data_IF_168475285351
#
_entry.id   IF_168475285351
#
_cell.length_a   1.000
_cell.length_b   1.000
_cell.length_c   1.000
_cell.angle_alpha   90.00
_cell.angle_beta   90.00
_cell.angle_gamma   90.00
#
_symmetry.space_group_name_H-M   'P 1'
#
loop_
_entity.id
_entity.type
_entity.pdbx_description
1 polymer ?
#
# COMPACT_ATOMS: atom_id res chain seq x y z
N UNK A 1 24.47 -81.72 -30.78
CA UNK A 1 23.26 -81.23 -30.74
C UNK A 1 23.40 -79.98 -30.49
N UNK A 2 23.62 -79.05 -31.65
CA UNK A 2 23.35 -77.21 -30.64
C UNK A 2 22.01 -76.54 -30.51
N UNK A 3 21.52 -76.67 -29.59
CA UNK A 3 20.04 -75.66 -29.54
C UNK A 3 20.66 -74.36 -29.67
N UNK A 4 19.51 -74.06 -31.04
CA UNK A 4 19.70 -72.64 -31.22
C UNK A 4 18.51 -71.75 -30.16
N UNK A 5 18.68 -70.76 -29.78
CA UNK A 5 17.40 -70.16 -29.00
C UNK A 5 17.17 -69.19 -29.78
N UNK A 6 15.97 -69.12 -30.07
CA UNK A 6 15.10 -68.09 -30.98
C UNK A 6 14.78 -67.03 -30.26
N UNK A 7 15.21 -65.83 -30.21
CA UNK A 7 15.17 -64.56 -29.90
C UNK A 7 13.73 -64.16 -30.11
N UNK A 8 12.81 -64.04 -29.77
CA UNK A 8 11.27 -63.26 -30.23
C UNK A 8 11.87 -62.19 -29.94
N UNK A 9 11.88 -61.22 -30.56
CA UNK A 9 11.87 -59.12 -30.24
C UNK A 9 10.36 -59.22 -30.31
N UNK A 10 10.02 -58.71 -29.20
CA UNK A 10 8.76 -57.64 -28.98
C UNK A 10 8.90 -56.60 -29.50
N UNK A 11 8.32 -56.02 -30.22
CA UNK A 11 7.93 -54.68 -30.95
C UNK A 11 7.25 -54.15 -30.21
N UNK A 12 7.21 -53.82 -29.02
CA UNK A 12 6.32 -52.85 -28.11
C UNK A 12 5.69 -51.69 -28.36
N UNK A 13 4.95 -51.33 -29.65
CA UNK A 13 4.73 -50.03 -30.46
C UNK A 13 4.08 -49.38 -28.96
N UNK A 14 5.07 -48.39 -28.83
CA UNK A 14 4.77 -47.21 -27.87
C UNK A 14 3.67 -46.34 -28.64
N UNK A 15 2.40 -46.49 -27.93
CA UNK A 15 1.35 -45.71 -28.34
C UNK A 15 1.40 -44.73 -27.27
N UNK A 16 2.09 -43.43 -28.21
CA UNK A 16 1.77 -42.57 -27.25
C UNK A 16 0.75 -41.83 -27.43
N UNK A 17 -0.04 -41.55 -26.52
CA UNK A 17 -1.40 -41.28 -25.45
C UNK A 17 -1.20 -39.56 -25.71
N UNK A 18 -1.51 -38.87 -26.97
CA UNK A 18 -0.93 -37.10 -26.63
C UNK A 18 -2.74 -37.33 -25.88
N UNK A 19 -2.88 -36.21 -24.88
CA UNK A 19 -3.72 -35.82 -24.25
C UNK A 19 -3.88 -34.60 -25.44
N UNK A 20 -4.85 -34.61 -25.99
CA UNK A 20 -5.75 -33.71 -26.66
C UNK A 20 -6.34 -32.65 -25.44
N UNK A 21 -5.23 -31.72 -25.10
CA UNK A 21 -5.76 -30.70 -24.51
C UNK A 21 -7.02 -29.94 -24.92
N UNK A 22 -8.03 -30.57 -24.84
CA UNK A 22 -9.20 -29.65 -25.22
C UNK A 22 -9.35 -28.30 -24.83
N UNK A 23 -8.81 -27.15 -25.96
CA UNK A 23 -8.83 -26.49 -26.00
C UNK A 23 -10.05 -25.09 -25.42
N UNK A 24 -10.01 -25.09 -24.08
CA UNK A 24 -10.87 -24.67 -23.08
C UNK A 24 -11.91 -23.20 -24.28
N UNK A 25 -13.11 -23.93 -24.28
CA UNK A 25 -14.22 -22.50 -25.06
C UNK A 25 -14.31 -21.27 -24.51
N UNK A 26 -13.34 -20.40 -25.04
CA UNK A 26 -13.53 -18.97 -24.83
C UNK A 26 -14.65 -18.44 -24.89
N UNK A 27 -15.29 -17.41 -24.33
CA UNK A 27 -16.26 -16.46 -24.32
C UNK A 27 -17.23 -16.87 -24.47
N UNK A 28 -17.41 -17.92 -23.47
CA UNK A 28 -19.50 -18.58 -23.74
C UNK A 28 -19.89 -17.60 -22.88
N UNK A 29 -21.21 -17.69 -23.49
CA UNK A 29 -22.26 -17.62 -22.48
C UNK A 29 -23.58 -18.89 -22.20
N UNK A 30 -24.04 -18.37 -21.12
CA UNK A 30 -25.92 -19.47 -20.85
C UNK A 30 -26.50 -18.94 -21.73
N UNK A 31 -27.92 -20.04 -21.68
CA UNK A 31 -29.18 -19.28 -22.23
C UNK A 31 -29.73 -18.36 -21.33
N UNK A 32 -29.33 -17.77 -20.28
CA UNK A 32 -29.46 -16.22 -19.64
C UNK A 32 -28.68 -15.26 -20.68
N UNK A 33 -27.70 -15.25 -21.43
CA UNK A 33 -26.83 -14.71 -21.76
C UNK A 33 -25.82 -14.01 -20.87
N UNK A 34 -25.76 -14.92 -19.57
CA UNK A 34 -24.64 -14.62 -18.91
C UNK A 34 -23.30 -15.07 -18.85
N UNK A 35 -21.96 -14.26 -19.02
CA UNK A 35 -20.68 -14.84 -19.20
C UNK A 35 -20.31 -16.36 -18.45
N UNK A 36 -19.74 -17.29 -18.60
CA UNK A 36 -19.55 -18.45 -18.17
C UNK A 36 -18.45 -18.89 -19.07
N UNK A 37 -17.45 -19.80 -18.04
CA UNK A 37 -15.90 -19.87 -18.34
C UNK A 37 -15.15 -19.28 -18.19
N UNK A 38 -13.83 -19.52 -19.37
CA UNK A 38 -12.89 -18.66 -19.31
C UNK A 38 -12.84 -17.81 -20.05
N UNK A 39 -12.95 -16.49 -20.10
CA UNK A 39 -12.89 -15.26 -21.10
C UNK A 39 -11.44 -14.72 -21.31
N UNK A 40 -11.46 -14.00 -22.48
CA UNK A 40 -10.59 -13.07 -23.18
C UNK A 40 -11.19 -11.86 -23.65
N UNK A 41 -10.88 -10.54 -22.49
CA UNK A 41 -11.58 -9.23 -23.46
C UNK A 41 -10.06 -9.17 -24.71
N UNK A 42 -10.59 -7.95 -25.28
CA UNK A 42 -9.57 -7.37 -25.96
C UNK A 42 -9.56 -5.85 -25.90
N UNK A 43 -8.35 -5.34 -26.06
CA UNK A 43 -7.88 -3.78 -26.39
C UNK A 43 -8.82 -3.57 -27.98
N UNK A 44 -9.37 -2.36 -27.95
CA UNK A 44 -10.51 -1.61 -28.95
C UNK A 44 -9.63 -1.80 -30.19
N UNK A 45 -9.73 -1.90 -31.56
CA UNK A 45 -8.90 -2.20 -32.67
C UNK A 45 -7.57 -2.53 -32.50
N UNK A 46 -7.63 -3.86 -31.89
CA UNK A 46 -6.65 -4.51 -31.55
C UNK A 46 -7.14 -6.05 -31.66
N UNK A 47 -5.89 -7.34 -31.36
CA UNK A 47 -6.15 -8.84 -31.51
C UNK A 47 -5.17 -8.86 -29.76
N UNK A 48 -4.58 -7.34 -29.02
CA UNK A 48 -3.72 -7.77 -27.95
C UNK A 48 -5.18 -7.85 -26.37
N UNK A 49 -4.89 -8.64 -25.80
CA UNK A 49 -5.45 -9.20 -24.57
C UNK A 49 -5.33 -8.19 -23.47
N UNK A 50 -6.50 -7.86 -23.29
CA UNK A 50 -6.63 -6.88 -21.99
C UNK A 50 -7.13 -7.67 -20.99
N UNK A 51 -7.58 -8.70 -20.38
CA UNK A 51 -7.62 -9.21 -19.65
C UNK A 51 -8.07 -10.58 -19.91
N UNK A 52 -7.93 -11.84 -18.68
CA UNK A 52 -8.56 -12.86 -19.09
C UNK A 52 -8.49 -13.70 -17.29
N UNK A 53 -9.70 -14.56 -17.17
CA UNK A 53 -10.65 -14.78 -16.17
C UNK A 53 -11.74 -15.79 -16.22
N UNK A 54 -12.28 -16.24 -15.39
CA UNK A 54 -13.17 -17.00 -15.63
C UNK A 54 -14.16 -16.28 -14.63
N UNK A 55 -15.83 -16.64 -15.70
CA UNK A 55 -17.03 -16.07 -15.04
C UNK A 55 -17.94 -17.16 -14.63
N UNK A 56 -18.55 -16.85 -13.65
CA UNK A 56 -19.46 -18.08 -12.96
C UNK A 56 -21.18 -17.31 -13.33
N UNK A 57 -21.74 -17.71 -14.35
CA UNK A 57 -23.41 -16.84 -13.79
C UNK A 57 -23.11 -15.32 -14.40
N UNK A 58 -22.21 -14.55 -15.02
CA UNK A 58 -21.96 -14.03 -15.21
C UNK A 58 -21.08 -12.87 -14.24
N UNK A 59 -20.59 -13.19 -12.95
CA UNK A 59 -19.81 -12.67 -11.98
C UNK A 59 -18.33 -13.38 -12.17
N UNK A 60 -17.89 -12.42 -12.18
CA UNK A 60 -15.99 -12.75 -12.17
C UNK A 60 -15.42 -13.73 -11.14
N UNK A 61 -15.17 -15.30 -11.51
CA UNK A 61 -15.04 -16.14 -10.52
C UNK A 61 -12.92 -16.34 -10.36
N UNK A 62 -12.52 -16.55 -9.18
CA UNK A 62 -11.44 -16.62 -8.97
C UNK A 62 -10.09 -15.15 -9.14
N UNK A 63 -9.46 -15.28 -10.20
CA UNK A 63 -8.35 -14.76 -10.74
C UNK A 63 -8.45 -14.45 -11.70
N UNK A 64 -8.89 -12.90 -12.05
CA UNK A 64 -8.38 -12.21 -12.82
C UNK A 64 -6.51 -11.53 -13.45
N UNK A 65 -6.49 -11.37 -14.47
CA UNK A 65 -5.19 -11.24 -14.97
C UNK A 65 -5.51 -10.30 -15.84
N UNK A 66 -4.62 -8.61 -15.85
CA UNK A 66 -5.20 -7.31 -16.93
C UNK A 66 -3.91 -7.20 -17.16
N UNK A 67 -3.73 -6.92 -18.74
CA UNK A 67 -2.33 -6.36 -19.34
C UNK A 67 -2.37 -5.71 -20.06
N UNK A 68 -0.91 -4.45 -20.53
CA UNK A 68 -1.10 -3.69 -20.79
C UNK A 68 -1.55 -3.84 -22.26
N UNK A 69 -1.58 -2.39 -22.73
CA UNK A 69 -2.16 -2.47 -24.53
C UNK A 69 -0.81 -1.94 -25.05
N UNK A 70 0.20 -3.37 -25.44
CA UNK A 70 1.70 -3.29 -25.91
C UNK A 70 1.33 -4.72 -26.45
N UNK A 71 2.62 -4.39 -27.12
CA UNK A 71 2.85 -6.29 -28.24
C UNK A 71 3.23 -7.30 -27.17
N UNK A 72 4.03 -6.46 -26.20
CA UNK A 72 4.45 -7.26 -24.79
C UNK A 72 3.56 -8.09 -24.23
N UNK A 73 2.44 -8.01 -24.36
CA UNK A 73 1.34 -8.41 -23.26
C UNK A 73 2.20 -8.30 -21.82
N UNK A 74 2.40 -7.21 -21.37
CA UNK A 74 2.66 -7.57 -19.73
C UNK A 74 1.74 -7.46 -18.74
N UNK A 75 1.79 -8.00 -18.21
CA UNK A 75 0.77 -8.38 -16.70
C UNK A 75 0.70 -6.90 -15.95
N UNK A 76 -0.28 -6.19 -15.83
CA UNK A 76 0.01 -4.88 -14.75
C UNK A 76 -0.99 -5.21 -13.71
N UNK A 77 -1.73 -6.24 -13.74
CA UNK A 77 -2.32 -6.53 -12.45
C UNK A 77 -3.12 -7.89 -12.57
N UNK A 78 -3.29 -8.09 -11.18
CA UNK A 78 -4.30 -9.35 -11.31
C UNK A 78 -5.50 -9.17 -10.10
N UNK A 79 -6.88 -9.68 -9.91
CA UNK A 79 -7.81 -9.17 -9.16
C UNK A 79 -7.91 -11.14 -9.06
N UNK A 80 -8.05 -11.28 -7.48
CA UNK A 80 -8.78 -12.39 -7.19
C UNK A 80 -10.07 -11.88 -6.43
N UNK A 81 -10.97 -12.73 -6.89
CA UNK A 81 -12.53 -11.84 -6.65
C UNK A 81 -13.42 -12.78 -5.67
N UNK A 82 -13.80 -12.16 -4.62
CA UNK A 82 -14.57 -13.10 -3.74
C UNK A 82 -15.90 -13.54 -4.02
N UNK A 83 -16.42 -13.51 -5.34
CA UNK A 83 -17.56 -13.86 -5.88
C UNK A 83 -18.78 -12.47 -5.49
N UNK A 84 -18.04 -11.57 -4.57
CA UNK A 84 -19.54 -10.78 -4.04
C UNK A 84 -18.70 -9.30 -4.24
N UNK A 85 -18.25 -9.00 -5.37
CA UNK A 85 -18.23 -7.41 -5.79
C UNK A 85 -17.17 -7.02 -5.10
N UNK A 86 -16.27 -7.65 -3.77
CA UNK A 86 -14.78 -7.37 -3.47
C UNK A 86 -13.65 -8.37 -4.48
N UNK A 87 -12.60 -7.66 -4.40
CA UNK A 87 -11.15 -8.65 -4.98
C UNK A 87 -10.13 -7.85 -4.72
N UNK A 88 -9.19 -8.96 -3.84
CA UNK A 88 -8.09 -8.95 -3.67
C UNK A 88 -7.32 -8.10 -5.22
N UNK A 89 -6.43 -7.17 -5.01
CA UNK A 89 -5.91 -6.19 -6.32
C UNK A 89 -4.57 -6.09 -6.17
N UNK A 90 -3.46 -6.83 -7.28
CA UNK A 90 -1.93 -6.69 -7.00
C UNK A 90 -1.74 -5.94 -8.37
N UNK A 91 -0.94 -4.72 -8.42
CA UNK A 91 -0.48 -4.22 -9.37
C UNK A 91 0.82 -4.63 -9.32
N UNK A 92 1.39 -4.65 -10.91
CA UNK A 92 3.09 -4.95 -11.17
C UNK A 92 3.55 -3.99 -11.98
N UNK A 93 5.09 -3.71 -11.86
CA UNK A 93 5.66 -2.93 -12.89
C UNK A 93 5.60 -3.98 -14.10
N UNK A 94 6.70 -3.16 -15.26
CA UNK A 94 6.72 -3.55 -16.34
C UNK A 94 8.16 -4.77 -15.93
N UNK A 95 8.28 -5.24 -14.97
CA UNK A 95 9.45 -6.32 -14.86
C UNK A 95 8.72 -7.45 -14.10
N UNK A 96 7.50 -7.21 -13.36
CA UNK A 96 6.58 -8.06 -12.69
C UNK A 96 6.80 -7.85 -11.29
N UNK A 97 7.27 -6.51 -10.92
CA UNK A 97 7.71 -6.69 -9.28
C UNK A 97 6.32 -5.89 -9.18
N UNK A 98 5.92 -5.92 -7.66
CA UNK A 98 4.51 -5.60 -7.25
C UNK A 98 4.82 -4.05 -6.97
N UNK A 99 4.02 -3.01 -7.16
CA UNK A 99 4.03 -1.79 -6.92
C UNK A 99 2.77 -1.04 -6.08
N UNK A 100 1.89 -1.80 -6.30
CA UNK A 100 0.70 -1.74 -4.79
C UNK A 100 -0.03 -3.41 -4.82
N UNK A 101 -0.81 -3.41 -3.50
CA UNK A 101 -1.82 -4.58 -2.89
C UNK A 101 -2.71 -4.09 -2.35
N UNK A 102 -3.77 -4.74 -2.16
CA UNK A 102 -4.76 -4.31 -0.86
C UNK A 102 -6.23 -4.83 -1.80
N UNK A 103 -7.42 -4.96 -0.74
CA UNK A 103 -8.33 -4.90 -1.10
C UNK A 103 -9.48 -3.69 -1.91
N UNK A 104 -10.11 -4.42 -3.04
CA UNK A 104 -11.06 -2.91 -3.24
C UNK A 104 -12.81 -3.83 -3.03
N UNK A 105 -13.37 -3.08 -2.69
CA UNK A 105 -14.63 -3.11 -2.63
C UNK A 105 -15.56 -2.38 -3.57
N UNK A 106 -16.66 -2.82 -4.63
CA UNK A 106 -17.49 -2.13 -5.10
C UNK A 106 -16.53 -0.41 -5.56
N UNK A 107 -15.52 -0.72 -6.13
CA UNK A 107 -14.65 -0.22 -6.70
C UNK A 107 -13.49 0.87 -5.99
N UNK A 108 -13.92 1.26 -4.75
CA UNK A 108 -13.24 1.53 -3.65
C UNK A 108 -12.19 1.11 -2.62
N UNK A 109 -11.13 1.21 -2.77
CA UNK A 109 -10.01 0.83 -1.70
C UNK A 109 -10.74 0.57 -0.13
N UNK A 110 -10.61 -1.06 0.42
CA UNK A 110 -10.53 -1.06 1.71
C UNK A 110 -9.50 -1.91 2.57
N UNK A 111 -9.65 -1.44 3.89
CA UNK A 111 -8.32 -2.23 4.64
C UNK A 111 -6.79 -1.60 4.04
N UNK A 112 -6.08 -2.78 4.73
CA UNK A 112 -4.73 -2.31 4.38
C UNK A 112 -4.53 -2.36 2.69
N UNK A 113 -3.41 -1.50 2.14
CA UNK A 113 -3.20 -1.12 1.24
C UNK A 113 -1.33 -0.95 1.67
N UNK A 114 -0.92 -1.89 0.90
CA UNK A 114 0.59 -1.66 0.90
C UNK A 114 0.73 -1.31 -0.85
N UNK A 115 2.12 -0.62 -0.61
CA UNK A 115 3.06 0.16 -1.87
C UNK A 115 4.33 -0.34 -1.61
N UNK A 116 5.29 -0.48 -3.03
CA UNK A 116 6.76 -1.23 -3.02
C UNK A 116 7.15 -0.03 -3.38
N UNK A 117 8.83 0.07 -2.42
CA UNK A 117 9.54 0.95 -3.43
C UNK A 117 9.42 0.40 -4.81
N UNK A 118 10.33 0.96 -5.55
CA UNK A 118 10.39 1.11 -7.32
C UNK A 118 11.45 0.10 -7.17
N UNK A 119 10.96 -0.69 -8.18
CA UNK A 119 12.69 -1.59 -8.48
C UNK A 119 12.67 -2.82 -7.56
N UNK A 120 12.22 -2.48 -6.22
CA UNK A 120 12.09 -3.48 -5.19
C UNK A 120 11.45 -4.11 -4.52
N UNK A 121 11.42 -5.19 -3.64
CA UNK A 121 10.44 -6.10 -3.05
C UNK A 121 9.92 -5.34 -2.04
N UNK A 122 10.72 -4.23 -1.44
CA UNK A 122 10.32 -4.08 -0.19
C UNK A 122 9.29 -2.88 -0.12
N UNK A 123 8.49 -2.91 1.18
CA UNK A 123 7.43 -2.08 1.53
C UNK A 123 7.72 -0.56 1.67
N UNK A 124 7.31 0.56 0.98
CA UNK A 124 7.32 1.90 1.39
C UNK A 124 6.44 2.46 2.21
N UNK A 125 5.06 1.99 1.54
CA UNK A 125 4.25 2.40 2.10
C UNK A 125 3.21 1.47 2.73
N UNK A 126 2.15 1.49 4.15
CA UNK A 126 1.13 0.70 4.31
C UNK A 126 0.16 2.00 5.04
N UNK A 127 -1.20 2.01 3.99
CA UNK A 127 -1.90 2.78 4.44
C UNK A 127 -3.35 1.50 4.90
N UNK A 128 -3.92 2.25 5.68
CA UNK A 128 -5.58 1.27 6.11
C UNK A 128 -6.77 2.65 5.28
N UNK A 129 -7.45 1.95 4.86
CA UNK A 129 -8.55 2.47 3.27
C UNK A 129 -10.40 2.15 4.11
N UNK A 130 -10.92 2.96 4.31
CA UNK A 130 -12.22 2.89 4.59
C UNK A 130 -13.11 3.56 3.24
N UNK A 131 -13.38 3.41 2.21
CA UNK A 131 -14.13 3.30 0.95
C UNK A 131 -12.75 5.11 0.19
N UNK A 132 -11.93 4.52 0.04
CA UNK A 132 -11.30 5.34 -0.36
C UNK A 132 -10.46 6.15 0.51
N UNK A 133 -10.93 6.77 1.50
CA UNK A 133 -10.58 7.40 2.59
C UNK A 133 -9.47 6.57 3.45
N UNK A 134 -8.15 7.67 3.84
CA UNK A 134 -7.11 6.92 5.13
C UNK A 134 -7.45 7.01 6.02
N UNK A 135 -8.25 5.99 6.90
CA UNK A 135 -7.87 5.86 8.25
C UNK A 135 -7.26 5.25 9.04
N UNK A 136 -6.84 5.96 10.39
CA UNK A 136 -5.92 5.19 11.25
C UNK A 136 -4.25 5.72 10.77
N UNK A 137 -3.46 4.61 10.95
CA UNK A 137 -1.86 4.16 11.05
C UNK A 137 -1.93 4.16 9.73
N UNK A 138 -0.65 5.69 9.11
CA UNK A 138 -0.21 5.57 7.89
C UNK A 138 1.24 5.18 8.18
N UNK A 139 2.22 4.21 7.17
CA UNK A 139 3.15 4.07 7.97
C UNK A 139 4.23 4.34 6.63
N UNK A 140 5.28 4.84 6.64
CA UNK A 140 6.48 4.56 5.17
C UNK A 140 7.55 3.86 6.15
N UNK A 141 8.06 3.57 4.76
CA UNK A 141 9.10 2.91 5.52
C UNK A 141 10.82 3.62 4.32
N UNK A 142 11.96 2.89 4.85
CA UNK A 142 13.41 3.09 4.45
C UNK A 142 13.33 2.05 3.64
N UNK A 143 14.20 1.87 2.23
CA UNK A 143 14.31 0.78 1.72
C UNK A 143 15.07 -0.37 2.31
N UNK A 144 15.18 -0.26 3.14
CA UNK A 144 16.09 -0.95 3.86
C UNK A 144 15.36 -2.24 5.11
N UNK A 145 13.64 -0.86 5.18
CA UNK A 145 12.17 -1.63 5.57
C UNK A 145 12.08 -0.64 7.69
N UNK A 146 13.39 -0.32 7.62
CA UNK A 146 12.97 0.64 8.75
C UNK A 146 11.89 1.95 8.57
N UNK A 147 11.26 2.02 9.85
CA UNK A 147 9.92 2.55 9.73
C UNK A 147 10.97 4.25 9.81
N UNK A 148 10.19 4.82 9.24
CA UNK A 148 10.71 6.25 8.15
C UNK A 148 10.01 7.56 9.41
N UNK A 149 8.82 7.13 8.87
CA UNK A 149 7.14 7.91 9.37
C UNK A 149 5.98 6.83 9.93
N UNK A 150 5.53 7.58 10.68
CA UNK A 150 4.01 7.08 11.23
C UNK A 150 3.02 8.16 11.27
N UNK A 151 1.87 8.54 10.84
CA UNK A 151 1.15 9.22 10.93
C UNK A 151 -0.39 8.77 10.88
N UNK A 152 -1.04 9.57 11.72
CA UNK A 152 -2.50 9.31 12.19
C UNK A 152 -3.36 9.76 11.27
N UNK A 153 -4.61 9.09 10.19
CA UNK A 153 -5.00 9.47 9.97
C UNK A 153 -6.69 9.60 10.16
N UNK A 154 -7.83 10.77 10.12
CA UNK A 154 -9.26 10.34 10.22
C UNK A 154 -10.21 10.95 8.57
N UNK A 155 -10.52 10.09 8.14
CA UNK A 155 -11.54 10.42 6.89
C UNK A 155 -10.07 10.67 5.61
N UNK A 156 -9.15 10.81 5.78
CA UNK A 156 -8.32 11.34 5.15
C UNK A 156 -7.82 12.18 5.63
N UNK A 157 -7.72 12.91 6.55
CA UNK A 157 -6.78 14.27 6.49
C UNK A 157 -6.20 13.83 8.23
N UNK A 158 -4.74 14.59 8.15
CA UNK A 158 -3.89 14.23 9.40
C UNK A 158 -4.95 14.30 11.16
N UNK A 159 -5.17 13.90 11.89
CA UNK A 159 -5.40 13.63 12.72
C UNK A 159 -5.01 12.78 13.87
N UNK A 160 -4.72 12.67 14.88
CA UNK A 160 -3.50 12.22 15.80
C UNK A 160 -2.07 12.71 15.73
N UNK A 161 -1.21 11.63 15.99
CA UNK A 161 -0.10 11.62 16.48
C UNK A 161 0.78 11.09 14.77
N UNK A 162 1.76 12.31 14.74
CA UNK A 162 2.59 12.00 13.35
C UNK A 162 4.43 11.77 14.58
N UNK A 163 5.26 10.97 13.53
CA UNK A 163 6.27 10.72 14.39
C UNK A 163 7.08 10.33 13.16
N UNK A 164 8.53 10.73 13.35
CA UNK A 164 9.54 10.71 12.27
C UNK A 164 10.56 9.76 12.69
N UNK A 165 11.25 9.47 12.19
CA UNK A 165 12.56 8.37 12.45
C UNK A 165 13.51 8.39 12.05
N UNK A 166 14.58 8.31 12.22
CA UNK A 166 16.19 8.41 11.37
C UNK A 166 16.28 6.99 10.69
N UNK A 167 17.00 6.74 9.79
CA UNK A 167 17.66 5.60 9.23
C UNK A 167 17.58 4.65 10.38
N UNK A 168 18.50 5.11 11.68
CA UNK A 168 18.59 3.60 12.62
C UNK A 168 17.33 3.90 13.73
N UNK A 169 16.42 3.86 13.36
CA UNK A 169 15.35 3.99 14.21
C UNK A 169 14.69 4.86 15.26
N UNK A 170 15.62 5.79 15.46
CA UNK A 170 15.68 6.71 16.83
C UNK A 170 14.65 7.95 16.24
N UNK A 171 13.45 7.72 17.31
CA UNK A 171 12.33 8.87 16.88
C UNK A 171 13.19 10.39 16.51
N UNK A 172 12.88 11.59 15.91
CA UNK A 172 13.47 12.54 15.80
C UNK A 172 12.05 13.93 15.95
N UNK A 173 11.20 13.49 15.59
CA UNK A 173 10.18 14.54 15.61
C UNK A 173 9.27 13.68 16.05
N UNK A 174 8.67 14.31 16.90
CA UNK A 174 6.63 14.13 17.12
C UNK A 174 5.64 15.36 16.89
N UNK A 175 5.05 14.98 16.30
CA UNK A 175 4.10 16.26 16.62
C UNK A 175 2.50 15.98 16.37
N UNK A 176 1.67 16.66 17.33
CA UNK A 176 0.17 16.31 17.37
C UNK A 176 -0.61 16.91 15.69
N UNK A 177 -1.59 16.27 15.42
CA UNK A 177 -2.33 17.17 14.21
C UNK A 177 -3.48 17.19 14.55
N UNK A 178 -4.61 17.97 14.46
CA UNK A 178 -6.03 17.56 14.34
C UNK A 178 -6.91 18.59 13.15
N UNK A 179 -7.34 17.99 12.12
CA UNK A 179 -7.86 18.39 11.13
C UNK A 179 -7.26 18.74 9.95
N UNK A 180 -5.74 18.35 10.14
CA UNK A 180 -4.83 18.46 8.98
C UNK A 180 -3.89 19.83 9.46
N UNK A 181 -4.04 20.74 10.72
CA UNK A 181 -3.16 21.38 10.94
C UNK A 181 -2.17 20.85 12.30
N UNK A 182 -1.18 20.76 12.41
CA UNK A 182 -0.22 20.60 13.71
C UNK A 182 -1.05 21.68 14.60
N UNK A 183 -1.15 21.05 16.15
CA UNK A 183 -2.13 21.39 16.97
C UNK A 183 -2.22 20.57 18.25
N UNK A 184 -1.31 21.48 19.70
CA UNK A 184 -1.04 20.51 20.41
C UNK A 184 0.57 20.39 20.70
N UNK A 185 1.05 19.41 21.34
CA UNK A 185 2.68 19.34 21.54
C UNK A 185 3.36 19.25 20.19
N UNK A 186 4.63 19.16 20.19
CA UNK A 186 5.25 19.20 19.38
C UNK A 186 6.70 19.31 19.90
N UNK A 187 7.34 18.23 19.34
CA UNK A 187 9.19 17.68 20.04
C UNK A 187 9.78 17.37 19.10
N UNK A 188 11.05 17.58 18.99
CA UNK A 188 12.40 17.37 18.01
C UNK A 188 13.76 16.85 19.07
N UNK A 189 13.52 15.94 18.66
CA UNK A 189 14.96 14.51 19.50
C UNK A 189 16.09 14.52 18.72
N UNK A 190 17.08 14.38 19.60
CA UNK A 190 18.64 14.26 18.82
C UNK A 190 18.59 12.33 19.47
N UNK A 191 20.03 12.06 19.19
CA UNK A 191 20.19 10.39 18.40
C UNK A 191 19.65 9.83 20.26
N UNK A 192 20.49 10.41 20.87
CA UNK A 192 20.14 9.25 22.75
C UNK A 192 19.27 10.19 23.40
N UNK A 193 18.20 10.66 22.42
CA UNK A 193 16.55 10.53 22.71
C UNK A 193 16.26 12.12 23.89
N UNK A 194 17.69 13.17 23.74
CA UNK A 194 17.54 14.48 24.59
C UNK A 194 16.58 15.12 23.09
N UNK A 195 15.52 15.82 24.11
CA UNK A 195 14.48 16.95 23.57
C UNK A 195 15.40 18.03 23.06
N UNK A 196 15.62 18.23 21.51
CA UNK A 196 16.14 19.57 21.23
C UNK A 196 15.37 20.84 20.85
N UNK A 197 14.13 20.71 21.23
CA UNK A 197 13.09 21.59 20.89
C UNK A 197 12.00 21.14 21.31
N UNK A 198 11.09 21.80 21.90
CA UNK A 198 9.75 21.64 22.35
C UNK A 198 8.76 22.80 22.60
N UNK A 199 7.45 22.65 22.12
CA UNK A 199 6.40 23.81 22.30
C UNK A 199 5.16 23.29 21.70
N UNK A 200 4.29 24.03 21.34
CA UNK A 200 2.72 23.94 20.90
C UNK A 200 2.54 25.03 20.15
N UNK A 201 1.91 24.25 19.15
CA UNK A 201 0.57 24.83 17.80
C UNK A 201 -0.69 24.65 18.11
N UNK A 202 -0.92 25.25 17.75
CA UNK A 202 -2.74 25.73 17.43
C UNK A 202 -2.59 26.40 15.95
N UNK A 203 -3.43 25.45 16.06
CA UNK A 203 -4.15 25.79 14.20
C UNK A 203 -2.95 25.94 13.30
N UNK A 204 -1.95 25.27 13.31
CA UNK A 204 -0.63 25.21 12.54
C UNK A 204 0.24 26.27 12.57
N UNK A 205 -0.05 27.74 13.51
CA UNK A 205 0.81 28.05 14.17
C UNK A 205 1.07 27.88 15.72
N UNK A 206 2.40 28.59 15.86
CA UNK A 206 3.39 28.53 17.10
C UNK A 206 2.45 29.01 18.32
N UNK A 207 2.12 28.38 19.33
CA UNK A 207 1.55 29.00 21.04
C UNK A 207 2.46 28.79 22.05
N UNK A 208 2.42 29.74 22.66
CA UNK A 208 2.97 29.65 23.91
C UNK A 208 4.35 29.81 23.67
N UNK A 209 5.09 28.79 25.18
CA UNK A 209 6.24 28.84 25.66
C UNK A 209 7.35 27.86 24.59
N UNK A 210 8.04 28.07 23.91
CA UNK A 210 8.86 27.48 22.72
C UNK A 210 10.51 27.60 23.71
N UNK A 211 10.83 26.01 23.92
CA UNK A 211 12.06 25.93 24.19
C UNK A 211 12.78 25.23 23.77
N UNK A 212 14.46 25.46 23.58
CA UNK A 212 14.93 24.86 22.75
C UNK A 212 16.26 24.43 23.51
N UNK A 213 16.98 23.30 23.70
CA UNK A 213 17.82 22.54 24.64
C UNK A 213 19.21 21.77 23.59
N UNK A 214 20.33 22.37 24.22
CA UNK A 214 21.72 21.72 23.49
C UNK A 214 21.54 19.80 23.65
N UNK A 215 22.24 19.31 23.02
CA UNK A 215 22.54 18.16 23.47
C UNK A 215 22.81 17.62 24.76
N UNK A 216 23.49 18.46 25.98
CA UNK A 216 23.23 18.23 27.17
C UNK A 216 22.18 18.35 27.98
N UNK A 217 21.35 18.76 27.29
CA UNK A 217 19.72 18.89 28.25
C UNK A 217 19.46 20.57 28.70
N UNK A 218 20.99 21.37 28.40
CA UNK A 218 20.92 22.48 29.14
C UNK A 218 20.32 23.48 28.07
N UNK A 219 19.13 24.60 28.91
CA UNK A 219 18.08 25.20 28.02
C UNK A 219 19.24 26.49 27.35
N UNK A 220 18.92 26.34 26.00
CA UNK A 220 19.98 27.51 25.35
C UNK A 220 18.90 29.00 24.66
N UNK A 221 17.59 28.52 24.58
CA UNK A 221 16.66 29.49 24.26
C UNK A 221 15.21 29.38 24.57
N UNK A 222 14.73 30.52 25.21
CA UNK A 222 13.22 30.54 25.29
C UNK A 222 12.26 31.29 25.02
N UNK A 223 10.77 31.35 23.97
CA UNK A 223 10.28 32.25 23.33
C UNK A 223 9.24 31.67 23.47
N UNK A 224 8.83 33.24 24.02
CA UNK A 224 6.19 32.87 24.14
C UNK A 224 6.04 33.92 22.84
N UNK A 225 5.68 33.24 22.18
CA UNK A 225 4.81 33.83 20.61
C UNK A 225 4.09 34.30 21.08
N UNK A 226 3.25 34.30 22.06
CA UNK A 226 1.85 34.72 22.74
C UNK A 226 2.44 36.21 23.03
N UNK A 227 3.24 37.02 23.25
CA UNK A 227 3.41 38.00 23.28
C UNK A 227 4.97 38.82 21.79
N UNK A 228 3.87 39.53 21.09
CA UNK A 228 4.63 40.46 20.17
C UNK A 228 3.84 41.56 20.40
N UNK A 229 4.81 42.91 20.64
CA UNK A 229 5.17 43.77 20.94
C UNK A 229 5.19 44.43 22.80
N UNK A 230 5.64 44.01 23.09
CA UNK A 230 6.09 44.54 24.89
C UNK A 230 5.15 44.76 25.51
N UNK A 231 3.96 44.61 25.51
CA UNK A 231 3.09 44.44 26.56
C UNK A 231 2.40 43.40 26.88
N UNK A 232 2.98 42.97 28.22
CA UNK A 232 2.48 42.05 29.17
C UNK A 232 1.28 42.47 29.68
N UNK A 233 -0.34 41.72 29.33
CA UNK A 233 -1.07 42.03 30.10
C UNK A 233 -0.94 42.28 31.31
N UNK A 234 -1.07 43.21 32.59
CA UNK A 234 -0.43 43.55 33.74
C UNK A 234 -1.97 42.40 34.09
N UNK A 235 -1.29 41.37 34.93
CA UNK A 235 -1.81 40.44 35.61
C UNK A 235 -2.55 41.11 37.25
N UNK A 236 -3.61 41.48 37.19
CA UNK A 236 -4.04 42.01 38.19
C UNK A 236 -4.33 40.54 39.57
N UNK A 237 -3.19 40.56 40.22
CA UNK A 237 -3.32 39.20 41.18
C UNK A 237 -3.41 40.66 42.35
N UNK A 238 -4.44 40.97 42.87
CA UNK A 238 -4.53 41.51 44.35
C UNK A 238 -4.22 40.27 45.21
N UNK A 239 -3.37 41.15 45.46
CA UNK A 239 -2.40 40.54 47.11
C UNK A 239 -3.83 41.08 48.32
N UNK A 240 -4.39 39.99 48.58
CA UNK A 240 -5.22 39.91 50.18
C UNK A 240 -4.15 38.83 50.95
#
# INVERSE_FOLDING_TARGET
MKIHRLFIVLFLSSFSIFSQIKKESENQINSKGERIGFWKGYYEGSNRVRYEGNFKNGVEDGVFKYYTDSDKKILKATREFDGKGGAYTIFFDENGLKVSEGKVINKLRQGIWKYYHKGLKTVMCIENYIDDRVEGSKKIFFTDGVLAEEVMYKNGVKNGISKIYSKGGTLKEEAVFLQGFMHGDYKVFEDNGVILIQGQYKEGKKKGLWKYFDANKNLVKEINTDTINGYKKPSLVKKK
#
